data_IF_460458758427
#
_entry.id   IF_460458758427
#
_cell.length_a   1.000
_cell.length_b   1.000
_cell.length_c   1.000
_cell.angle_alpha   90.00
_cell.angle_beta   90.00
_cell.angle_gamma   90.00
#
_symmetry.space_group_name_H-M   'P 1'
#
loop_
_entity.id
_entity.type
_entity.pdbx_description
1 polymer ?
#
# COMPACT_ATOMS: atom_id res chain seq x y z
N UNK A 1 71.15 -11.11 6.36
CA UNK A 1 70.44 -10.01 6.06
C UNK A 1 68.80 -10.56 5.63
N UNK A 2 67.82 -10.38 6.26
CA UNK A 2 66.67 -10.99 6.48
C UNK A 2 65.56 -10.18 6.11
N UNK A 3 64.77 -10.26 5.31
CA UNK A 3 63.88 -9.81 4.74
C UNK A 3 62.80 -10.03 5.22
N UNK A 4 62.21 -9.10 6.27
CA UNK A 4 60.76 -8.89 7.01
C UNK A 4 59.80 -8.92 5.52
N UNK A 5 58.69 -9.76 5.53
CA UNK A 5 57.55 -9.39 4.95
C UNK A 5 56.44 -9.33 5.83
N UNK A 6 55.95 -7.96 5.68
CA UNK A 6 54.83 -7.28 6.44
C UNK A 6 53.38 -7.51 6.06
N UNK A 7 52.74 -8.06 6.83
CA UNK A 7 51.61 -8.43 6.79
C UNK A 7 50.65 -7.40 6.68
N UNK A 8 50.25 -7.20 5.70
CA UNK A 8 48.44 -6.08 5.35
C UNK A 8 47.37 -6.71 6.14
N UNK A 9 47.11 -6.00 6.83
CA UNK A 9 45.95 -5.94 7.87
C UNK A 9 44.69 -5.68 6.68
N UNK A 10 43.69 -6.30 6.36
CA UNK A 10 43.19 -6.05 5.77
C UNK A 10 41.74 -5.24 6.45
N UNK A 11 41.12 -4.22 6.07
CA UNK A 11 39.70 -3.62 6.53
C UNK A 11 38.60 -4.12 6.34
N UNK A 12 37.98 -5.03 6.43
CA UNK A 12 36.78 -5.60 6.37
C UNK A 12 35.68 -6.19 7.28
N UNK A 13 34.42 -5.82 7.37
CA UNK A 13 33.82 -6.49 8.28
C UNK A 13 34.18 -7.38 9.46
N UNK A 14 33.83 -7.64 10.23
CA UNK A 14 34.40 -9.00 11.24
C UNK A 14 33.54 -10.22 10.86
N UNK A 15 34.01 -11.29 10.11
CA UNK A 15 33.65 -12.40 10.06
C UNK A 15 34.02 -13.65 11.09
N UNK A 16 32.60 -13.49 11.70
CA UNK A 16 32.82 -14.24 13.06
C UNK A 16 32.74 -15.64 12.51
N UNK A 17 33.53 -16.85 12.89
CA UNK A 17 33.87 -17.75 12.62
C UNK A 17 32.49 -19.24 13.46
N UNK A 18 32.10 -19.75 12.62
CA UNK A 18 31.44 -20.59 12.81
C UNK A 18 31.48 -21.73 13.92
N UNK A 19 30.72 -21.74 15.22
CA UNK A 19 30.49 -22.85 16.02
C UNK A 19 29.35 -22.76 17.13
N UNK A 20 27.89 -22.79 16.25
CA UNK A 20 26.74 -22.90 17.28
C UNK A 20 25.97 -24.37 16.82
N UNK A 21 26.12 -25.39 17.58
CA UNK A 21 24.95 -26.59 17.51
C UNK A 21 24.08 -25.64 17.97
N UNK A 22 22.81 -25.56 17.04
CA UNK A 22 21.39 -24.65 17.63
C UNK A 22 20.20 -26.14 17.84
N UNK A 23 20.74 -26.48 19.16
CA UNK A 23 19.75 -27.29 19.64
C UNK A 23 18.01 -26.56 19.90
N UNK A 24 16.91 -27.38 18.92
CA UNK A 24 15.82 -26.76 18.89
C UNK A 24 15.13 -25.68 19.84
N UNK A 25 15.14 -24.31 19.66
CA UNK A 25 14.44 -23.77 20.54
C UNK A 25 13.18 -23.51 20.03
N UNK A 26 12.18 -24.19 20.92
CA UNK A 26 10.83 -24.05 20.73
C UNK A 26 10.37 -22.22 20.43
N UNK A 27 9.80 -22.56 19.35
CA UNK A 27 9.20 -21.04 18.46
C UNK A 27 8.04 -20.70 19.69
N UNK A 28 8.61 -20.05 20.48
CA UNK A 28 7.50 -18.79 21.23
C UNK A 28 6.89 -18.50 20.17
N UNK A 29 5.50 -18.18 20.41
CA UNK A 29 4.24 -17.08 19.82
C UNK A 29 5.50 -15.84 19.32
N UNK A 30 5.91 -15.75 18.31
CA UNK A 30 6.29 -14.56 17.63
C UNK A 30 5.52 -13.67 17.82
N UNK A 31 5.85 -12.33 18.38
CA UNK A 31 5.15 -11.40 18.11
C UNK A 31 4.46 -10.69 16.69
N UNK A 32 3.60 -10.89 16.58
CA UNK A 32 2.98 -10.08 15.14
C UNK A 32 3.16 -9.17 14.66
N UNK A 33 4.15 -8.39 15.35
CA UNK A 33 4.66 -7.30 15.33
C UNK A 33 6.04 -7.30 14.64
N UNK A 34 6.77 -8.95 15.02
CA UNK A 34 8.07 -8.86 14.55
C UNK A 34 8.12 -9.18 12.96
N UNK A 35 7.05 -10.40 13.17
CA UNK A 35 6.72 -11.05 12.08
C UNK A 35 5.64 -11.55 11.51
N UNK A 36 5.21 -10.23 10.41
CA UNK A 36 3.98 -10.72 10.15
C UNK A 36 3.47 -11.13 9.16
N UNK A 37 3.25 -12.35 8.73
CA UNK A 37 2.73 -13.44 7.89
C UNK A 37 1.77 -13.26 6.78
N UNK A 38 1.97 -12.94 5.53
CA UNK A 38 0.63 -12.52 4.70
C UNK A 38 0.89 -13.67 3.97
N UNK A 39 -0.54 -14.42 3.39
CA UNK A 39 -0.97 -14.93 2.06
C UNK A 39 -1.04 -14.09 0.96
N UNK A 40 -0.36 -14.80 0.04
CA UNK A 40 -0.77 -14.27 -1.56
C UNK A 40 -1.26 -15.55 -2.17
N UNK A 41 -2.25 -15.03 -3.11
CA UNK A 41 -2.43 -16.39 -3.73
C UNK A 41 -2.09 -16.28 -5.10
N UNK A 42 -2.03 -16.80 -6.60
CA UNK A 42 -2.15 -16.35 -7.40
C UNK A 42 -2.88 -15.90 -8.16
N UNK A 43 -2.42 -14.38 -8.99
CA UNK A 43 -3.28 -13.53 -10.48
C UNK A 43 -4.49 -14.26 -10.45
N UNK A 44 -4.15 -15.69 -10.70
CA UNK A 44 -5.45 -16.15 -11.84
C UNK A 44 -6.40 -16.84 -11.32
N UNK A 45 -6.42 -16.76 -9.79
CA UNK A 45 -7.35 -17.15 -8.82
C UNK A 45 -8.87 -15.89 -8.39
N UNK A 46 -8.27 -14.50 -9.20
CA UNK A 46 -9.29 -14.00 -9.05
C UNK A 46 -9.70 -13.29 -10.70
N UNK A 47 -10.99 -13.35 -10.55
CA UNK A 47 -12.02 -12.61 -11.73
C UNK A 47 -12.03 -11.59 -11.63
N UNK A 48 -11.98 -10.96 -13.15
CA UNK A 48 -12.33 -9.67 -12.96
C UNK A 48 -13.39 -9.20 -13.91
N UNK A 49 -14.77 -9.28 -13.69
CA UNK A 49 -16.08 -8.75 -13.87
C UNK A 49 -15.73 -7.02 -14.37
N UNK A 50 -17.17 -6.61 -14.99
CA UNK A 50 -17.06 -5.51 -15.34
C UNK A 50 -18.47 -4.81 -14.72
N UNK A 51 -18.47 -3.31 -14.19
CA UNK A 51 -19.62 -2.70 -13.59
C UNK A 51 -19.70 -1.61 -14.19
N UNK A 52 -20.53 -0.55 -13.93
CA UNK A 52 -21.05 0.52 -14.65
C UNK A 52 -20.22 1.41 -13.70
N UNK A 53 -19.77 2.58 -14.66
CA UNK A 53 -18.55 3.71 -14.68
C UNK A 53 -18.92 3.97 -13.24
N UNK A 54 -17.36 4.17 -12.24
CA UNK A 54 -17.25 4.92 -11.15
C UNK A 54 -16.68 6.80 -11.66
N UNK A 55 -17.71 7.63 -11.44
CA UNK A 55 -16.78 8.93 -11.35
C UNK A 55 -16.19 9.58 -10.14
N UNK A 56 -15.26 10.24 -10.58
CA UNK A 56 -14.50 11.26 -9.51
C UNK A 56 -15.91 12.26 -9.19
N UNK A 57 -15.36 12.73 -7.73
CA UNK A 57 -15.70 13.95 -7.50
C UNK A 57 -15.74 14.94 -8.04
N UNK A 58 -14.88 15.14 -8.27
CA UNK A 58 -13.96 16.64 -9.08
C UNK A 58 -13.66 16.64 -10.08
N UNK A 59 -14.33 17.05 -10.95
CA UNK A 59 -13.85 17.41 -12.68
C UNK A 59 -12.59 17.17 -12.91
N UNK A 60 -11.66 18.41 -12.33
CA UNK A 60 -10.34 19.15 -12.27
C UNK A 60 -9.70 19.14 -11.25
N UNK A 61 -8.35 19.81 -11.04
CA UNK A 61 -7.69 19.55 -10.05
C UNK A 61 -7.92 20.43 -9.47
N UNK A 62 -7.92 21.92 -10.29
CA UNK A 62 -8.51 22.72 -8.94
C UNK A 62 -9.69 22.95 -8.30
N UNK A 63 -10.45 22.28 -8.91
CA UNK A 63 -12.38 21.99 -8.34
C UNK A 63 -11.86 21.19 -7.21
N UNK A 64 -10.56 20.35 -7.18
CA UNK A 64 -10.48 19.16 -5.99
C UNK A 64 -9.69 20.07 -4.49
N UNK A 65 -9.00 21.11 -5.04
CA UNK A 65 -8.40 22.23 -4.46
C UNK A 65 -9.19 23.39 -3.81
N UNK A 66 -10.10 23.64 -4.73
CA UNK A 66 -11.68 24.05 -4.17
C UNK A 66 -12.43 23.55 -3.06
N UNK A 67 -13.03 22.46 -3.71
CA UNK A 67 -13.44 21.52 -2.34
C UNK A 67 -12.65 21.25 -1.14
N UNK A 68 -11.67 21.33 -1.17
CA UNK A 68 -10.70 21.12 0.21
C UNK A 68 -10.75 22.04 0.96
N UNK A 69 -10.40 23.47 0.13
CA UNK A 69 -10.74 24.20 1.37
C UNK A 69 -11.61 24.93 1.79
N UNK A 70 -12.96 24.44 1.25
CA UNK A 70 -14.10 24.68 1.44
C UNK A 70 -14.79 23.24 2.56
N UNK A 71 -14.41 22.30 2.45
CA UNK A 71 -14.38 20.99 3.60
C UNK A 71 -13.58 21.32 4.82
N UNK A 72 -12.43 22.01 4.29
CA UNK A 72 -11.58 22.27 5.48
C UNK A 72 -11.72 23.17 6.77
N UNK A 73 -12.47 24.39 5.84
CA UNK A 73 -13.21 25.28 7.21
C UNK A 73 -14.72 24.61 7.71
N UNK A 74 -15.00 23.68 7.15
CA UNK A 74 -16.15 22.83 7.94
C UNK A 74 -16.14 21.97 9.16
N UNK A 75 -15.29 21.12 8.51
CA UNK A 75 -14.98 19.76 9.36
C UNK A 75 -13.57 19.78 9.30
N UNK A 76 -12.82 20.65 9.28
CA UNK A 76 -11.24 20.20 9.09
C UNK A 76 -10.48 19.17 8.76
N UNK A 77 -9.46 18.89 8.80
CA UNK A 77 -8.35 17.97 8.29
C UNK A 77 -8.85 16.66 7.07
N UNK A 78 -8.91 16.67 5.79
CA UNK A 78 -9.25 15.93 5.13
C UNK A 78 -9.17 14.13 5.75
N UNK A 79 -9.90 13.33 6.38
CA UNK A 79 -9.52 11.84 6.06
C UNK A 79 -9.09 11.11 5.07
N UNK A 80 -8.49 10.34 4.80
CA UNK A 80 -8.60 9.54 3.63
C UNK A 80 -8.08 8.17 3.30
N UNK A 81 -8.44 6.88 2.86
CA UNK A 81 -7.90 6.24 3.20
C UNK A 81 -7.72 5.33 1.88
N UNK A 82 -6.50 4.31 1.72
CA UNK A 82 -5.97 3.44 0.52
C UNK A 82 -5.91 2.00 0.96
N UNK A 83 -6.68 0.91 0.38
CA UNK A 83 -6.10 -0.22 0.31
C UNK A 83 -4.95 -0.51 -0.67
N UNK A 84 -4.31 -1.59 0.03
CA UNK A 84 -2.90 -2.51 -0.49
C UNK A 84 -3.53 -3.79 -0.80
N UNK A 85 -4.11 -3.94 -1.68
CA UNK A 85 -4.41 -5.82 -2.33
C UNK A 85 -3.07 -6.51 -3.11
N UNK A 86 -2.38 -7.55 -2.55
CA UNK A 86 -1.50 -8.31 -3.29
C UNK A 86 -1.94 -9.41 -3.42
N UNK A 87 -1.20 -9.39 -4.83
CA UNK A 87 -1.16 -11.03 -5.64
C UNK A 87 -0.01 -11.45 -5.91
N UNK A 88 -0.18 -12.50 -5.84
CA UNK A 88 1.46 -12.74 -7.08
C UNK A 88 1.16 -13.60 -8.07
N UNK A 89 2.06 -13.31 -9.19
CA UNK A 89 2.39 -14.10 -10.38
C UNK A 89 3.89 -14.83 -10.34
N UNK A 90 3.92 -15.71 -10.39
CA UNK A 90 5.62 -16.63 -10.48
C UNK A 90 6.68 -16.40 -9.64
N UNK A 91 5.58 -16.41 -8.49
CA UNK A 91 6.20 -16.50 -6.64
C UNK A 91 6.65 -14.62 -6.58
N UNK A 92 6.29 -13.51 -7.62
CA UNK A 92 6.56 -12.35 -7.37
C UNK A 92 5.52 -11.65 -7.13
N UNK A 93 5.52 -10.89 -6.18
CA UNK A 93 4.22 -10.16 -5.08
C UNK A 93 3.97 -9.11 -6.28
N UNK A 94 2.48 -8.48 -6.78
CA UNK A 94 2.00 -7.85 -7.44
C UNK A 94 1.03 -6.68 -6.66
N UNK A 95 1.17 -5.58 -6.86
CA UNK A 95 0.25 -4.71 -6.29
C UNK A 95 -0.88 -4.81 -7.08
N UNK A 96 -2.05 -4.97 -6.68
CA UNK A 96 -3.44 -4.36 -7.69
C UNK A 96 -3.57 -2.45 -8.12
N UNK A 97 -3.84 -2.31 -8.97
CA UNK A 97 -3.77 -0.78 -9.20
C UNK A 97 -4.85 -0.69 -10.33
N UNK A 98 -5.81 0.85 -9.91
CA UNK A 98 -6.44 1.16 -10.70
C UNK A 98 -6.01 2.05 -11.67
N UNK A 99 -5.88 1.55 -12.77
CA UNK A 99 -5.83 2.58 -14.34
C UNK A 99 -6.37 3.36 -14.85
N UNK A 100 -6.69 4.75 -15.00
CA UNK A 100 -7.32 5.61 -15.74
C UNK A 100 -6.35 6.20 -16.88
N UNK A 101 -6.89 6.15 -18.21
CA UNK A 101 -6.26 6.43 -19.29
C UNK A 101 -4.69 5.43 -18.92
N UNK A 102 -3.50 5.97 -19.63
CA UNK A 102 -2.26 5.44 -19.67
C UNK A 102 -1.76 5.79 -19.04
N UNK A 103 -1.37 6.64 -18.03
CA UNK A 103 -0.60 7.06 -17.12
C UNK A 103 -0.87 7.26 -15.37
N UNK A 104 -1.73 7.29 -15.11
CA UNK A 104 -2.71 7.06 -14.39
C UNK A 104 -3.51 6.06 -13.26
N UNK A 105 -2.36 5.95 -12.09
CA UNK A 105 -2.69 4.88 -11.33
C UNK A 105 -3.02 5.58 -9.97
N UNK A 106 -4.17 4.77 -9.98
CA UNK A 106 -4.76 4.62 -7.91
C UNK A 106 -4.48 3.20 -7.30
N UNK A 107 -4.83 3.69 -5.77
CA UNK A 107 -5.03 2.47 -5.34
C UNK A 107 -6.58 2.75 -4.31
N UNK A 108 -7.25 1.79 -4.65
CA UNK A 108 -8.66 1.73 -4.31
C UNK A 108 -8.93 2.19 -2.94
N UNK A 109 -9.39 3.04 -2.57
CA UNK A 109 -10.19 3.81 -1.63
C UNK A 109 -10.37 5.21 -1.57
N UNK A 110 -10.71 6.14 -1.12
CA UNK A 110 -11.06 7.43 -1.04
C UNK A 110 -11.36 8.26 -0.12
N UNK A 111 -12.27 9.15 0.03
CA UNK A 111 -12.39 9.96 1.17
C UNK A 111 -13.03 9.42 2.45
N UNK A 112 -13.16 9.43 3.44
CA UNK A 112 -13.78 9.38 4.68
C UNK A 112 -15.16 10.02 5.00
N UNK A 113 -16.13 9.61 5.57
CA UNK A 113 -17.60 10.44 5.79
C UNK A 113 -16.72 11.31 7.67
N UNK A 114 -17.34 12.10 7.84
CA UNK A 114 -16.63 13.08 9.69
C UNK A 114 -17.02 11.75 10.44
N UNK A 115 -16.59 11.78 11.52
CA UNK A 115 -16.58 10.87 11.91
C UNK A 115 -16.35 9.11 12.11
N UNK A 116 -16.53 9.33 10.45
CA UNK A 116 -16.49 7.21 10.21
C UNK A 116 -14.95 6.60 10.50
N UNK A 117 -15.36 5.50 10.71
CA UNK A 117 -13.74 4.75 11.13
C UNK A 117 -13.21 4.34 10.16
N UNK A 118 -11.98 4.30 9.87
CA UNK A 118 -11.45 4.14 9.08
C UNK A 118 -10.87 2.88 8.45
N UNK A 119 -11.06 1.59 9.45
CA UNK A 119 -11.22 0.71 8.85
C UNK A 119 -12.30 0.11 8.34
N UNK A 120 -13.72 0.60 8.85
CA UNK A 120 -15.15 0.32 8.46
C UNK A 120 -15.16 1.33 7.06
N UNK A 121 -14.26 2.34 6.95
CA UNK A 121 -14.55 3.47 5.38
C UNK A 121 -14.23 2.60 4.75
N UNK A 122 -12.74 2.48 4.36
CA UNK A 122 -12.04 1.66 3.83
C UNK A 122 -12.91 0.11 3.17
N UNK A 123 -13.45 -0.69 4.45
CA UNK A 123 -13.92 -1.27 3.69
C UNK A 123 -15.59 -1.05 2.62
N UNK A 124 -15.71 -0.06 3.32
CA UNK A 124 -16.96 0.76 2.10
C UNK A 124 -16.64 1.29 0.84
N UNK A 125 -15.49 1.78 0.53
CA UNK A 125 -15.02 2.42 -0.41
C UNK A 125 -14.25 1.40 -1.03
N UNK A 126 -14.16 -0.24 -0.45
CA UNK A 126 -13.56 -1.18 -1.81
C UNK A 126 -14.76 -2.13 -1.98
N UNK A 127 -15.51 -1.79 -1.51
CA UNK A 127 -17.23 -2.55 -1.99
C UNK A 127 -17.38 -1.50 -2.76
N UNK A 128 -17.45 -0.08 -2.40
CA UNK A 128 -18.14 0.66 -3.54
C UNK A 128 -17.42 0.58 -5.13
N UNK A 129 -15.73 0.41 -4.54
CA UNK A 129 -14.91 0.14 -6.05
C UNK A 129 -14.81 -0.92 -6.83
N UNK A 130 -15.14 -2.47 -5.72
CA UNK A 130 -15.07 -3.52 -6.50
C UNK A 130 -16.29 -5.06 -5.93
N UNK A 131 -17.20 -3.93 -5.42
CA UNK A 131 -18.20 -5.14 -4.96
C UNK A 131 -19.05 -5.25 -5.60
N UNK A 132 -19.52 -6.38 -6.03
CA UNK A 132 -20.40 -7.11 -7.00
C UNK A 132 -21.56 -6.62 -6.95
N UNK A 133 -22.57 -6.54 -8.08
CA UNK A 133 -23.71 -6.03 -8.21
C UNK A 133 -24.86 -7.21 -8.39
N UNK A 134 -24.94 -8.51 -7.71
CA UNK A 134 -25.44 -9.74 -7.86
C UNK A 134 -25.93 -10.14 -6.56
N UNK A 135 -25.44 -8.91 -5.06
CA UNK A 135 -25.98 -9.13 -3.70
C UNK A 135 -24.99 -9.71 -3.21
N UNK A 136 -24.02 -9.85 -3.37
CA UNK A 136 -23.18 -11.31 -2.67
C UNK A 136 -21.95 -10.00 -1.97
N UNK A 137 -22.01 -10.28 -0.82
CA UNK A 137 -20.98 -9.19 -0.14
C UNK A 137 -19.82 -9.58 -0.09
N UNK A 138 -18.67 -9.27 -0.28
CA UNK A 138 -16.97 -9.35 -0.28
C UNK A 138 -16.98 -9.25 0.76
N UNK A 139 -16.65 -10.00 1.62
CA UNK A 139 -15.71 -9.22 3.03
C UNK A 139 -14.56 -8.86 3.05
N UNK A 140 -14.14 -7.88 3.26
CA UNK A 140 -12.57 -7.59 3.30
C UNK A 140 -12.25 -7.44 4.46
N UNK A 141 -11.07 -8.21 4.83
CA UNK A 141 -9.72 -7.89 5.95
C UNK A 141 -9.10 -7.60 5.83
N UNK A 142 -8.79 -5.99 6.58
CA UNK A 142 -7.97 -4.83 6.87
C UNK A 142 -6.94 -5.39 7.70
N UNK A 143 -5.90 -6.15 7.17
CA UNK A 143 -5.07 -7.03 8.09
C UNK A 143 -3.84 -5.65 9.00
N UNK A 144 -3.73 -4.49 8.18
CA UNK A 144 -2.11 -3.82 9.32
C UNK A 144 -2.14 -2.38 8.42
N UNK A 145 -1.63 -1.36 9.05
CA UNK A 145 -1.45 0.02 8.42
C UNK A 145 -0.21 -0.04 7.89
N UNK A 146 0.14 0.51 6.35
CA UNK A 146 1.67 -0.18 5.75
C UNK A 146 1.97 1.84 5.87
N UNK A 147 1.52 2.87 6.33
CA UNK A 147 1.88 4.23 5.70
C UNK A 147 0.88 5.02 6.73
N UNK A 148 1.50 6.23 6.45
CA UNK A 148 0.70 7.48 6.84
C UNK A 148 1.00 8.66 5.69
N UNK A 149 0.70 9.35 5.31
CA UNK A 149 1.21 10.86 4.37
C UNK A 149 0.13 12.18 4.64
N UNK A 150 0.99 12.93 4.78
CA UNK A 150 0.60 14.26 5.19
C UNK A 150 0.01 15.28 4.30
N UNK A 151 -0.32 15.93 3.79
CA UNK A 151 -0.57 17.14 2.68
C UNK A 151 -0.83 18.22 3.87
N UNK A 152 0.14 18.94 3.48
CA UNK A 152 0.57 20.05 4.47
C UNK A 152 -0.55 21.33 4.02
N UNK A 153 -0.34 21.67 2.96
CA UNK A 153 -1.01 23.15 2.12
C UNK A 153 -2.16 22.46 1.22
N UNK A 154 -3.11 22.99 0.39
CA UNK A 154 -3.86 22.62 -0.54
C UNK A 154 -3.34 22.85 -1.97
N UNK A 155 -2.14 22.10 -2.65
CA UNK A 155 -1.30 21.52 -3.23
C UNK A 155 -1.11 20.50 -3.39
N UNK A 156 -0.52 19.62 -4.75
CA UNK A 156 -0.11 18.39 -4.69
C UNK A 156 1.10 18.04 -3.88
N UNK A 157 1.89 18.40 -3.38
CA UNK A 157 3.18 17.68 -2.40
C UNK A 157 1.87 16.95 -1.06
N UNK A 158 2.68 15.58 -1.10
CA UNK A 158 2.43 14.96 0.04
C UNK A 158 3.82 14.51 0.86
N UNK A 159 3.50 14.37 2.19
CA UNK A 159 5.10 13.72 2.90
C UNK A 159 4.48 12.60 4.02
N UNK A 160 5.54 11.80 4.23
CA UNK A 160 5.38 10.52 4.71
C UNK A 160 5.46 10.65 6.40
N UNK A 161 5.73 12.40 6.74
CA UNK A 161 5.82 12.57 8.27
C UNK A 161 4.58 13.92 7.88
N UNK A 162 4.50 14.37 9.25
CA UNK A 162 4.16 15.70 9.07
C UNK A 162 5.49 17.03 9.22
N UNK A 163 5.55 17.32 8.24
CA UNK A 163 6.67 19.07 8.22
C UNK A 163 6.46 19.76 9.02
N UNK A 164 8.15 20.30 9.45
CA UNK A 164 8.16 20.87 10.45
C UNK A 164 7.10 22.42 10.46
N UNK A 165 7.16 22.74 11.71
CA UNK A 165 5.99 23.92 11.67
C UNK A 165 4.97 23.97 11.45
N UNK A 166 4.16 22.76 10.59
CA UNK A 166 2.47 22.56 10.24
C UNK A 166 1.65 21.74 11.21
N UNK A 167 1.04 22.86 12.06
CA UNK A 167 0.30 22.59 13.16
C UNK A 167 -0.87 21.84 12.90
N UNK A 168 -1.57 22.32 11.42
CA UNK A 168 -2.80 21.75 10.49
C UNK A 168 -3.13 21.24 9.29
N UNK A 169 -1.94 20.40 9.04
CA UNK A 169 -2.23 19.75 7.54
C UNK A 169 -3.81 19.61 6.77
N UNK A 170 -3.80 19.86 5.41
CA UNK A 170 -5.02 19.62 5.32
C UNK A 170 -5.80 18.45 4.89
N UNK A 171 -4.75 17.03 4.63
CA UNK A 171 -5.29 15.82 4.43
C UNK A 171 -4.38 15.16 5.09
N UNK A 172 -4.88 14.22 5.79
CA UNK A 172 -4.32 12.68 6.20
C UNK A 172 -4.39 11.56 5.62
N UNK A 173 -3.66 10.65 5.15
CA UNK A 173 -4.17 9.70 3.72
C UNK A 173 -3.33 8.40 4.63
N UNK A 174 -4.05 7.65 5.13
CA UNK A 174 -3.99 6.10 5.70
C UNK A 174 -3.62 5.26 4.68
N UNK A 175 -2.74 4.13 4.99
CA UNK A 175 -2.57 3.13 3.33
C UNK A 175 -2.51 1.79 4.62
N UNK A 176 -3.19 0.68 3.90
CA UNK A 176 -3.73 -0.50 4.97
C UNK A 176 -3.40 -1.40 3.99
N UNK A 177 -2.85 -2.48 4.38
CA UNK A 177 -2.95 -4.28 3.71
C UNK A 177 -4.18 -4.77 3.70
N UNK A 178 -4.29 -5.01 3.11
CA UNK A 178 -6.09 -6.13 2.67
C UNK A 178 -5.27 -7.33 2.40
N UNK A 179 -5.60 -8.06 3.22
CA UNK A 179 -5.72 -9.43 3.04
C UNK A 179 -6.98 -10.14 2.14
N UNK A 180 -7.12 -10.79 1.13
CA UNK A 180 -7.57 -11.18 0.08
C UNK A 180 -7.59 -12.76 0.59
N UNK A 181 -9.19 -12.78 0.18
CA UNK A 181 -9.17 -14.54 0.26
C UNK A 181 -8.57 -15.26 -0.97
N UNK A 182 -8.50 -16.40 -1.18
CA UNK A 182 -8.18 -17.27 -1.54
C UNK A 182 -8.32 -16.98 -2.89
N UNK A 183 -10.18 -17.28 -3.11
CA UNK A 183 -10.68 -16.63 -4.61
C UNK A 183 -11.43 -15.61 -4.49
N UNK A 184 -11.76 -14.95 -4.91
CA UNK A 184 -12.33 -13.71 -4.98
C UNK A 184 -12.88 -13.14 -6.71
N UNK A 185 -13.87 -12.61 -6.96
CA UNK A 185 -14.79 -11.90 -8.26
C UNK A 185 -14.64 -9.95 -7.70
N UNK A 186 -13.88 -9.46 -8.50
CA UNK A 186 -14.14 -8.06 -8.53
C UNK A 186 -14.87 -7.60 -9.69
N UNK A 187 -15.50 -6.65 -9.49
CA UNK A 187 -16.74 -5.91 -10.61
C UNK A 187 -15.70 -4.63 -10.76
N UNK A 188 -15.04 -4.19 -11.47
CA UNK A 188 -13.88 -3.26 -12.12
C UNK A 188 -15.18 -2.20 -12.79
N UNK A 189 -15.59 -1.33 -12.22
CA UNK A 189 -16.02 0.23 -13.06
C UNK A 189 -15.20 -0.25 -14.47
N UNK A 190 -16.55 0.30 -15.81
CA UNK A 190 -15.77 0.46 -17.13
C UNK A 190 -14.50 1.26 -17.28
N UNK A 191 -14.20 2.60 -16.43
CA UNK A 191 -13.83 3.65 -16.89
C UNK A 191 -12.28 3.38 -16.14
N UNK A 192 -12.22 1.87 -15.41
CA UNK A 192 -11.18 1.47 -14.85
C UNK A 192 -10.51 0.52 -15.46
N UNK A 193 -9.14 0.28 -15.39
CA UNK A 193 -8.47 -0.77 -15.73
C UNK A 193 -7.81 -1.25 -14.73
N UNK A 194 -8.32 -2.74 -14.06
CA UNK A 194 -7.67 -3.22 -12.80
C UNK A 194 -5.83 -4.16 -13.31
N UNK A 195 -5.11 -3.44 -12.86
CA UNK A 195 -3.98 -3.72 -13.09
C UNK A 195 -2.97 -5.05 -11.81
N UNK A 196 -2.67 -5.48 -12.24
CA UNK A 196 -1.44 -6.03 -11.13
C UNK A 196 -0.26 -5.59 -11.67
N UNK A 197 0.89 -4.93 -10.84
CA UNK A 197 2.32 -4.13 -11.02
C UNK A 197 2.84 -4.94 -9.70
N UNK A 198 4.21 -5.85 -10.47
CA UNK A 198 5.44 -6.24 -9.90
C UNK A 198 5.94 -4.71 -9.29
N UNK A 199 6.61 -5.55 -7.69
CA UNK A 199 6.99 -4.33 -6.82
C UNK A 199 8.13 -3.81 -7.57
N UNK A 200 9.03 -4.16 -8.16
CA UNK A 200 10.25 -4.43 -8.86
C UNK A 200 9.66 -3.28 -10.20
N UNK A 201 8.60 -3.33 -10.37
CA UNK A 201 8.17 -2.13 -11.86
C UNK A 201 7.70 -0.32 -10.57
N UNK A 202 7.44 -0.65 -9.67
CA UNK A 202 6.89 0.69 -8.53
C UNK A 202 8.12 0.99 -8.34
N UNK A 203 9.00 -0.16 -7.88
CA UNK A 203 10.36 0.67 -7.02
C UNK A 203 11.10 1.69 -7.47
N UNK A 204 10.89 2.85 -7.03
CA UNK A 204 11.79 4.26 -7.38
C UNK A 204 11.14 4.91 -8.62
N UNK A 205 10.25 4.21 -8.91
CA UNK A 205 9.27 4.92 -10.13
C UNK A 205 8.08 5.91 -10.13
N UNK A 206 8.80 6.74 -8.68
CA UNK A 206 8.10 8.02 -8.70
C UNK A 206 7.28 8.66 -9.70
N UNK A 207 8.23 8.65 -11.13
CA UNK A 207 7.41 9.78 -11.92
C UNK A 207 6.54 8.89 -13.16
N UNK A 208 6.35 7.63 -12.88
CA UNK A 208 5.18 6.90 -13.48
C UNK A 208 4.67 6.55 -12.63
N UNK A 209 4.32 6.35 -10.81
CA UNK A 209 3.38 5.97 -9.93
C UNK A 209 3.13 6.96 -8.73
N UNK A 210 4.36 7.99 -9.17
CA UNK A 210 3.64 8.80 -7.72
C UNK A 210 4.72 8.67 -6.53
N UNK A 211 4.87 9.63 -5.61
CA UNK A 211 5.77 9.07 -4.25
C UNK A 211 5.27 7.82 -3.39
N UNK A 212 3.73 8.13 -3.46
CA UNK A 212 3.01 6.92 -2.74
C UNK A 212 3.25 5.29 -3.24
N UNK A 213 3.05 5.35 -4.30
CA UNK A 213 2.69 4.06 -4.71
C UNK A 213 4.45 3.49 -4.81
N UNK A 214 4.97 4.04 -5.55
CA UNK A 214 6.49 3.66 -5.95
C UNK A 214 7.69 3.63 -4.42
N UNK A 215 6.89 3.95 -3.72
CA UNK A 215 7.32 3.60 -1.77
C UNK A 215 7.26 2.38 -1.13
N UNK A 216 5.66 1.63 -1.80
CA UNK A 216 5.27 0.66 -1.40
C UNK A 216 6.35 -0.53 -1.08
N UNK A 217 7.14 -0.94 -2.47
CA UNK A 217 8.25 -1.69 -2.17
C UNK A 217 9.29 -2.15 -0.87
N UNK A 218 9.28 -0.71 -0.05
CA UNK A 218 9.63 -0.24 1.09
C UNK A 218 8.90 -0.61 2.23
N UNK A 219 7.85 -0.23 1.84
CA UNK A 219 6.63 -0.35 3.25
C UNK A 219 6.17 -1.55 3.48
N UNK A 220 6.39 -2.47 2.16
CA UNK A 220 6.18 -3.98 2.19
C UNK A 220 7.12 -4.79 2.44
N UNK A 221 8.24 -4.54 2.55
CA UNK A 221 9.50 -5.27 2.97
C UNK A 221 9.60 -5.91 3.95
N UNK A 222 9.01 -5.46 5.60
CA UNK A 222 8.85 -5.82 6.31
C UNK A 222 7.89 -6.98 6.68
N UNK A 223 7.25 -7.84 6.01
CA UNK A 223 5.68 -8.86 6.11
C UNK A 223 6.77 -10.19 5.06
N UNK A 224 6.34 -11.16 5.50
CA UNK A 224 6.66 -12.19 5.24
C UNK A 224 5.34 -13.04 4.33
N UNK A 225 5.71 -13.20 3.14
CA UNK A 225 4.86 -13.73 2.25
C UNK A 225 5.03 -15.10 2.25
N UNK A 226 4.00 -15.76 1.91
CA UNK A 226 3.57 -16.78 1.34
C UNK A 226 2.97 -17.24 0.49
N UNK A 227 3.67 -17.34 -0.70
CA UNK A 227 3.00 -17.58 -1.74
C UNK A 227 2.40 -19.05 -1.81
N UNK A 228 0.94 -19.13 -2.04
CA UNK A 228 0.46 -20.33 -1.89
C UNK A 228 -0.05 -20.57 -3.44
#
# INVERSE_FOLDING_TARGET
MAMATAQVKGSGWPRRASNSSFEGKVVQNQSVTINRTVNLYPLTNYTFGTKEPLFEKDPSVPARFQRMRDEFDKIGMRRSVEGVLLVHEHGLPHVLLLQLGTTFFKLPGGELNAGEDEVEGLKRLLTETFGRQDGVKQEWVIEDTIGNWWRPNFEPPQYPYVPPHITKPKEHKRLFLVQLQEKALFAVPKNYKLVAAPLFELYDNSQGYGPIISSLPQSLCRFNFIYM
#
